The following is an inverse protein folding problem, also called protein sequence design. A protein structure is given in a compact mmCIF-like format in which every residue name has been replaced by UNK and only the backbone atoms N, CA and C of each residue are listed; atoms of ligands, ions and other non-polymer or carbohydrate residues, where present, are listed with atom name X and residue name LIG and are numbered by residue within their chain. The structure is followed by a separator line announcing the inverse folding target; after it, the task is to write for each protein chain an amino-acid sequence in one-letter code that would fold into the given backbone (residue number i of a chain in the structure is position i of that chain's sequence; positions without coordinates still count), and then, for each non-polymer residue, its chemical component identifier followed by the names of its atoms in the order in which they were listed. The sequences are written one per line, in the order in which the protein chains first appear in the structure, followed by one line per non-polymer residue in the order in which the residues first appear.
data_IF_696133640294
#
_entry.id   IF_696133640294
#
_cell.length_a   1.000
_cell.length_b   1.000
_cell.length_c   1.000
_cell.angle_alpha   90.00
_cell.angle_beta   90.00
_cell.angle_gamma   90.00
#
_symmetry.space_group_name_H-M   'P 1'
#
loop_
_entity.id
_entity.type
_entity.pdbx_description
1 polymer ?
#
# COMPACT_ATOMS: atom_id res chain seq x y z
N UNK A 1 -20.13 -35.41 -54.45
CA UNK A 1 -19.17 -35.21 -53.29
C UNK A 1 -19.51 -34.14 -52.39
N UNK A 2 -20.08 -34.23 -50.96
CA UNK A 2 -20.24 -33.46 -49.53
C UNK A 2 -20.75 -32.20 -49.66
N UNK A 3 -21.57 -32.21 -49.33
CA UNK A 3 -22.69 -31.08 -48.22
C UNK A 3 -21.40 -30.53 -47.09
N UNK A 4 -21.61 -29.15 -46.72
CA UNK A 4 -22.11 -29.33 -45.46
C UNK A 4 -21.93 -27.13 -45.58
N UNK A 5 -22.89 -27.02 -45.05
CA UNK A 5 -23.84 -25.80 -44.44
C UNK A 5 -22.85 -25.40 -43.32
N UNK A 6 -23.49 -24.02 -42.71
CA UNK A 6 -22.96 -23.59 -41.00
C UNK A 6 -21.91 -23.59 -40.82
N UNK A 7 -21.55 -22.52 -39.33
CA UNK A 7 -22.29 -21.56 -38.47
C UNK A 7 -21.74 -20.13 -38.43
N UNK A 8 -22.47 -19.06 -38.16
CA UNK A 8 -22.19 -17.80 -37.88
C UNK A 8 -21.19 -18.38 -36.58
N UNK A 9 -20.38 -17.06 -36.04
CA UNK A 9 -19.44 -17.36 -35.12
C UNK A 9 -19.12 -16.09 -34.18
N UNK A 10 -20.35 -15.96 -33.46
CA UNK A 10 -20.46 -14.60 -32.91
C UNK A 10 -19.23 -14.88 -31.18
N UNK A 11 -18.06 -13.94 -31.86
CA UNK A 11 -17.07 -13.67 -30.69
C UNK A 11 -17.63 -12.64 -30.16
N UNK A 12 -18.38 -13.14 -28.76
CA UNK A 12 -18.37 -12.38 -27.58
C UNK A 12 -17.22 -12.05 -26.86
N UNK A 13 -16.59 -11.03 -27.15
CA UNK A 13 -15.51 -10.39 -26.21
C UNK A 13 -15.57 -10.14 -24.74
N UNK A 14 -15.66 -11.09 -23.93
CA UNK A 14 -15.65 -10.49 -22.62
C UNK A 14 -14.88 -9.24 -22.32
N UNK A 15 -15.75 -8.45 -22.09
CA UNK A 15 -14.50 -6.78 -21.92
C UNK A 15 -15.17 -7.52 -19.60
N UNK A 16 -14.16 -8.47 -19.41
CA UNK A 16 -13.68 -7.97 -18.20
C UNK A 16 -13.58 -6.92 -17.54
N UNK A 17 -13.69 -5.48 -16.52
CA UNK A 17 -13.42 -4.43 -15.85
C UNK A 17 -12.61 -5.04 -15.48
N UNK A 18 -11.20 -4.82 -15.57
CA UNK A 18 -9.80 -4.46 -15.26
C UNK A 18 -10.65 -3.63 -13.74
N UNK A 19 -10.62 -4.00 -13.25
CA UNK A 19 -10.70 -2.90 -11.66
C UNK A 19 -9.06 -2.38 -11.61
N UNK A 20 -9.29 -1.30 -12.00
CA UNK A 20 -8.12 -0.13 -12.43
C UNK A 20 -8.02 0.50 -10.43
N UNK A 21 -7.49 -0.63 -9.99
CA UNK A 21 -7.25 -0.34 -8.20
C UNK A 21 -6.29 0.80 -8.27
N UNK A 22 -7.01 1.72 -8.08
CA UNK A 22 -6.31 3.51 -7.75
C UNK A 22 -5.24 2.80 -6.59
N UNK A 23 -3.83 3.48 -6.84
CA UNK A 23 -2.53 3.41 -6.55
C UNK A 23 -3.25 4.15 -5.42
N UNK A 24 -3.01 3.60 -3.47
CA UNK A 24 -3.19 4.89 -2.72
C UNK A 24 -2.21 5.82 -2.88
N UNK A 25 -3.72 6.65 -2.35
CA UNK A 25 -2.94 8.22 -2.25
C UNK A 25 -1.80 8.52 -1.65
N UNK A 26 -1.70 7.87 -1.06
CA UNK A 26 -0.56 8.11 0.51
C UNK A 26 0.28 7.64 0.59
N UNK A 27 1.25 6.97 -0.37
CA UNK A 27 2.73 6.69 -0.50
C UNK A 27 3.31 7.28 0.17
N UNK A 28 4.07 7.12 1.39
CA UNK A 28 4.90 8.12 2.22
C UNK A 28 6.28 7.82 1.43
N UNK A 29 6.37 8.52 0.74
CA UNK A 29 8.21 9.14 0.32
C UNK A 29 8.63 9.84 0.70
N UNK A 30 9.15 9.44 2.39
CA UNK A 30 10.08 9.91 3.01
C UNK A 30 11.17 9.98 2.12
N UNK A 31 12.09 11.26 1.55
CA UNK A 31 12.67 11.63 0.63
C UNK A 31 13.96 11.12 0.85
N UNK A 32 14.19 9.59 0.24
CA UNK A 32 15.42 9.00 0.15
C UNK A 32 14.87 8.24 -1.13
N UNK A 33 15.60 8.38 -1.84
CA UNK A 33 15.66 7.95 -3.43
C UNK A 33 16.26 6.31 -3.11
N UNK A 34 15.69 5.38 -2.50
CA UNK A 34 15.14 3.97 -2.12
C UNK A 34 16.47 3.29 -1.68
N UNK A 35 16.82 4.39 -0.44
CA UNK A 35 17.59 3.43 0.75
C UNK A 35 17.35 2.55 2.37
N UNK A 36 15.90 1.67 2.17
CA UNK A 36 15.50 1.10 2.88
C UNK A 36 13.96 0.68 3.50
N UNK A 37 12.99 2.14 3.28
CA UNK A 37 12.26 2.34 3.29
C UNK A 37 11.00 1.98 2.42
N UNK A 38 11.44 0.85 1.36
CA UNK A 38 10.95 0.34 0.26
C UNK A 38 9.52 1.37 -0.71
N UNK A 39 9.82 2.71 -0.86
CA UNK A 39 9.56 3.73 -1.89
C UNK A 39 8.76 3.04 -2.97
N UNK A 40 9.99 2.39 -3.85
CA UNK A 40 9.80 2.17 -4.61
C UNK A 40 8.98 0.72 -5.60
N UNK A 41 8.63 -0.45 -4.56
CA UNK A 41 8.18 -1.55 -4.27
C UNK A 41 6.84 -0.82 -3.46
N UNK A 42 6.59 -0.20 -2.38
CA UNK A 42 4.82 0.29 -2.64
C UNK A 42 4.45 1.20 -3.44
N UNK A 43 5.20 2.01 -4.35
CA UNK A 43 4.14 2.73 -5.73
C UNK A 43 4.29 1.59 -6.69
N UNK A 44 5.13 0.70 -6.68
CA UNK A 44 5.10 -0.50 -7.94
C UNK A 44 3.73 -1.09 -7.40
N UNK A 45 3.20 -1.44 -6.60
CA UNK A 45 2.39 -2.26 -6.14
C UNK A 45 2.91 -3.85 -5.52
N UNK A 46 3.88 -3.81 -5.26
CA UNK A 46 4.50 -5.05 -4.52
C UNK A 46 5.04 -5.39 -2.88
N UNK A 47 3.53 -5.30 -2.81
CA UNK A 47 3.47 -5.11 -1.54
C UNK A 47 4.19 -6.15 -0.51
N UNK A 48 4.36 -7.29 -1.16
CA UNK A 48 4.94 -8.40 -0.58
C UNK A 48 6.05 -8.36 0.12
N UNK A 49 6.87 -7.49 -1.61
CA UNK A 49 8.88 -7.26 -1.59
C UNK A 49 8.77 -6.46 -0.35
N UNK A 50 8.12 -4.96 -0.33
CA UNK A 50 7.95 -4.17 0.29
C UNK A 50 8.19 -4.73 1.63
N UNK A 51 7.10 -5.46 2.00
CA UNK A 51 7.37 -5.94 3.61
C UNK A 51 8.24 -6.66 3.92
N UNK A 52 8.17 -7.48 2.89
CA UNK A 52 9.49 -8.29 3.22
C UNK A 52 11.30 -7.05 3.67
N UNK A 53 11.22 -6.44 2.56
CA UNK A 53 12.65 -5.49 3.20
C UNK A 53 12.24 -4.75 4.30
N UNK A 54 11.37 -4.38 4.70
CA UNK A 54 11.23 -3.57 5.83
C UNK A 54 11.00 -3.96 7.02
N UNK A 55 10.38 -5.69 7.15
CA UNK A 55 11.18 -6.27 7.93
C UNK A 55 12.21 -6.79 8.60
N UNK A 56 13.59 -6.33 7.82
CA UNK A 56 14.60 -6.62 7.88
C UNK A 56 14.55 -5.22 8.82
N UNK A 57 15.18 -5.80 10.02
CA UNK A 57 15.42 -4.98 11.18
C UNK A 57 16.36 -4.64 11.80
N UNK A 58 17.28 -3.64 11.10
CA UNK A 58 18.52 -3.16 12.23
C UNK A 58 17.71 -3.00 13.10
N UNK A 59 18.76 -3.48 14.50
CA UNK A 59 18.07 -2.87 15.94
C UNK A 59 17.73 -1.55 16.33
N UNK A 60 18.82 -0.55 15.73
CA UNK A 60 18.00 0.91 15.36
C UNK A 60 17.48 1.04 15.08
N UNK A 61 17.24 0.41 14.11
CA UNK A 61 15.57 1.04 12.87
C UNK A 61 14.47 0.45 13.56
N UNK A 62 14.25 -0.66 14.67
CA UNK A 62 12.90 -1.15 14.96
C UNK A 62 12.03 -0.25 15.46
N UNK A 63 12.06 0.59 15.57
CA UNK A 63 11.17 1.91 16.35
C UNK A 63 11.32 2.86 15.48
N UNK A 64 11.77 3.14 14.09
CA UNK A 64 11.48 4.08 13.24
C UNK A 64 10.27 4.34 12.63
N UNK A 65 8.96 5.18 13.02
CA UNK A 65 7.92 5.76 12.22
C UNK A 65 8.00 5.80 10.86
N UNK A 66 8.76 6.22 9.93
CA UNK A 66 8.76 5.92 8.58
C UNK A 66 8.76 4.29 7.75
N UNK A 67 9.58 3.82 8.76
CA UNK A 67 9.70 2.20 8.18
C UNK A 67 7.98 1.74 8.42
N UNK A 68 7.71 2.22 10.12
CA UNK A 68 6.71 1.15 10.43
C UNK A 68 5.78 1.82 9.60
N UNK A 69 5.17 2.84 8.82
CA UNK A 69 3.93 3.32 8.16
C UNK A 69 3.60 2.50 7.12
N UNK A 70 5.69 2.73 6.35
CA UNK A 70 5.52 1.96 5.42
C UNK A 70 5.38 0.19 5.46
N UNK A 71 5.64 -0.14 6.52
CA UNK A 71 5.13 -1.53 6.23
C UNK A 71 3.69 -1.88 6.67
N UNK A 72 3.12 -0.59 7.46
CA UNK A 72 1.63 -0.74 7.33
C UNK A 72 1.04 -0.98 5.95
N UNK A 73 1.85 0.35 4.89
CA UNK A 73 1.11 -0.02 3.71
C UNK A 73 1.03 -0.71 2.98
N UNK A 74 2.09 -1.58 3.37
CA UNK A 74 2.61 -2.90 2.78
C UNK A 74 1.58 -3.42 3.51
N UNK A 75 0.94 -3.35 4.26
CA UNK A 75 0.43 -5.37 5.15
C UNK A 75 -1.39 -4.51 4.22
N UNK A 76 -1.30 -3.29 4.72
CA UNK A 76 -2.89 -2.75 3.94
C UNK A 76 -3.12 -3.23 2.63
N UNK A 77 -1.86 -3.06 1.89
CA UNK A 77 -1.86 -3.73 0.27
C UNK A 77 -1.97 -5.27 0.08
N UNK A 78 -2.13 -5.73 1.13
CA UNK A 78 -1.80 -7.28 1.10
C UNK A 78 -3.12 -7.66 1.50
N UNK A 79 -4.08 -6.98 1.94
CA UNK A 79 -5.07 -7.05 2.66
C UNK A 79 -4.89 -7.33 3.82
N UNK A 80 -3.96 -7.55 4.48
CA UNK A 80 -3.31 -7.83 6.29
C UNK A 80 -4.06 -6.83 6.73
N UNK A 81 -5.37 -6.40 7.29
CA UNK A 81 -5.59 -5.59 8.14
C UNK A 81 -5.14 -5.14 9.05
N UNK A 82 -5.25 -6.51 10.19
CA UNK A 82 -4.74 -6.90 11.27
C UNK A 82 -3.67 -5.71 12.04
N UNK A 83 -2.62 -7.02 10.76
CA UNK A 83 -1.17 -6.74 10.85
C UNK A 83 -0.77 -4.95 10.57
N UNK A 84 -1.26 -4.18 9.30
CA UNK A 84 -1.55 -3.26 8.98
C UNK A 84 -1.46 -1.79 10.44
N UNK A 85 -2.79 -2.11 10.94
CA UNK A 85 -3.30 -1.95 12.23
C UNK A 85 -2.18 -1.68 12.98
N UNK A 86 -1.39 -2.79 13.47
CA UNK A 86 -0.43 -2.88 14.24
C UNK A 86 0.70 -1.88 13.84
N UNK A 87 1.21 -2.38 12.60
CA UNK A 87 2.38 -1.49 12.31
C UNK A 87 2.36 0.28 12.34
N UNK A 88 0.90 0.68 12.06
CA UNK A 88 0.45 1.98 12.08
C UNK A 88 0.14 2.80 13.93
N UNK A 89 0.17 1.63 14.70
CA UNK A 89 -0.12 1.78 16.17
C UNK A 89 1.23 2.03 16.60
N UNK A 90 2.12 1.21 16.13
CA UNK A 90 3.02 1.21 16.31
C UNK A 90 3.69 2.25 16.53
N UNK A 91 4.20 3.00 14.79
CA UNK A 91 4.64 4.02 14.74
C UNK A 91 3.96 5.22 15.02
N UNK A 92 2.60 4.95 15.45
CA UNK A 92 2.10 6.20 16.33
C UNK A 92 2.50 6.59 18.06
N UNK A 93 3.21 5.60 18.32
CA UNK A 93 4.26 5.56 19.82
C UNK A 93 5.27 5.52 19.46
N UNK A 94 6.35 5.46 18.00
CA UNK A 94 7.38 5.93 18.11
C UNK A 94 7.88 7.14 18.72
N UNK A 95 9.10 7.52 18.80
CA UNK A 95 9.72 8.86 18.38
C UNK A 95 8.94 9.96 17.60
N UNK A 96 8.55 10.88 17.82
CA UNK A 96 8.12 11.55 16.59
C UNK A 96 9.12 12.57 16.19
N UNK A 97 8.75 12.63 14.55
CA UNK A 97 9.39 13.25 13.59
C UNK A 97 8.45 13.85 12.47
N UNK A 98 9.49 14.77 11.62
CA UNK A 98 8.83 15.47 10.74
C UNK A 98 9.13 14.28 9.26
N UNK A 99 8.42 13.59 8.99
CA UNK A 99 8.18 13.32 7.66
C UNK A 99 7.92 14.16 6.37
N UNK A 100 8.69 13.82 5.59
CA UNK A 100 8.46 14.52 3.69
C UNK A 100 7.50 13.76 3.64
N UNK A 101 6.78 14.10 3.00
CA UNK A 101 5.55 13.24 2.08
C UNK A 101 6.00 13.37 0.74
N UNK A 102 5.48 12.77 -0.77
CA UNK A 102 5.48 12.40 -1.68
C UNK A 102 4.82 13.55 -3.25
N UNK A 103 4.41 14.59 -2.24
CA UNK A 103 4.01 15.80 -2.27
C UNK A 103 4.96 16.95 -2.17
N UNK A 104 5.96 17.16 -1.35
CA UNK A 104 6.97 17.83 -0.44
C UNK A 104 6.56 18.19 0.51
N UNK A 105 5.14 17.87 0.75
CA UNK A 105 4.74 18.30 2.21
C UNK A 105 5.37 18.24 3.34
N UNK A 106 5.46 18.36 4.56
CA UNK A 106 5.74 18.24 5.95
C UNK A 106 5.01 17.64 6.62
N UNK A 107 5.03 16.82 7.27
CA UNK A 107 3.71 16.35 8.39
C UNK A 107 4.53 15.50 9.57
N UNK A 108 3.84 15.31 10.45
CA UNK A 108 4.04 14.92 11.63
C UNK A 108 4.13 13.43 11.72
N UNK A 109 4.99 12.37 11.85
CA UNK A 109 4.72 10.72 12.20
C UNK A 109 3.93 10.54 12.45
N UNK A 110 3.40 11.29 13.89
CA UNK A 110 2.31 10.77 14.23
C UNK A 110 0.57 11.39 13.66
N UNK A 111 0.95 12.35 12.88
CA UNK A 111 -0.11 12.99 12.43
C UNK A 111 -0.59 11.83 11.10
N UNK A 112 0.68 11.30 10.67
CA UNK A 112 0.66 10.45 9.79
C UNK A 112 -0.12 9.05 9.99
N UNK A 113 0.58 8.42 10.93
CA UNK A 113 0.02 7.38 11.44
C UNK A 113 -1.36 7.49 11.86
N UNK A 114 -1.93 8.22 12.53
CA UNK A 114 -3.00 8.51 12.79
C UNK A 114 -4.44 8.75 11.80
N UNK A 115 -3.72 8.74 10.86
CA UNK A 115 -4.95 9.07 8.73
C UNK A 115 -4.52 7.81 8.35
N UNK A 116 -3.26 7.18 8.81
CA UNK A 116 -3.24 5.66 8.20
C UNK A 116 -4.10 4.58 8.63
N UNK A 117 -4.89 5.02 10.01
CA UNK A 117 -5.20 4.34 10.48
C UNK A 117 -6.52 4.30 10.58
N UNK A 118 -7.22 5.58 10.15
CA UNK A 118 -8.62 6.08 10.30
C UNK A 118 -9.14 5.24 8.40
N UNK A 119 -8.08 5.23 8.03
CA UNK A 119 -8.36 4.73 6.16
C UNK A 119 -8.55 2.85 6.45
N UNK A 120 -7.69 2.36 7.87
CA UNK A 120 -8.05 0.83 7.55
C UNK A 120 -9.73 0.23 8.31
N UNK A 121 -10.14 1.03 8.73
CA UNK A 121 -11.67 0.80 8.80
C UNK A 121 -12.64 1.66 7.54
N UNK A 122 -12.80 0.86 6.79
CA UNK A 122 -13.62 1.25 5.74
C UNK A 122 -14.87 1.40 6.88
N UNK A 123 -15.28 3.05 5.67
CA UNK A 123 -16.77 3.37 5.90
C UNK A 123 -17.89 2.14 5.79
N UNK A 124 -17.64 2.09 6.89
CA UNK A 124 -19.03 0.57 6.96
C UNK A 124 -20.39 1.35 7.23
N UNK A 125 -20.61 2.64 6.77
CA UNK A 125 -21.64 2.90 6.95
C UNK A 125 -21.85 4.02 5.21
N UNK A 126 -21.87 3.14 3.67
CA UNK A 126 -22.66 3.91 2.70
C UNK A 126 -22.86 2.64 2.29
N UNK A 127 -23.73 1.78 2.49
CA UNK A 127 -24.45 0.73 1.84
C UNK A 127 -25.55 -0.32 2.69
#
# INVERSE_FOLDING_TARGET
MLKVALIAGFALACVSPAMAQSAPEDVIVVGVPDGGLAARDLTAGDYAKAAKRLKAVWPDSANDPARLINLGNAYAGMGRMVDARSAYKSARFSPEMTLVMADGSEQSSRDVARRAMSRLTPVYASR
#
